data_IF_848305576754
#
_entry.id   IF_848305576754
#
_cell.length_a   1.000
_cell.length_b   1.000
_cell.length_c   1.000
_cell.angle_alpha   90.00
_cell.angle_beta   90.00
_cell.angle_gamma   90.00
#
_symmetry.space_group_name_H-M   'P 1'
#
loop_
_entity.id
_entity.type
_entity.pdbx_description
1 polymer ?
#
# COMPACT_ATOMS: atom_id res chain seq x y z
N UNK A 1 -23.99 15.19 -11.17
CA UNK A 1 -22.94 15.57 -11.51
C UNK A 1 -21.16 14.82 -11.01
N UNK A 2 -20.35 14.36 -11.94
CA UNK A 2 -19.17 13.86 -11.78
C UNK A 2 -18.01 14.53 -10.70
N UNK A 3 -18.08 13.30 -9.30
CA UNK A 3 -17.16 13.84 -8.64
C UNK A 3 -15.87 14.75 -8.70
N UNK A 4 -15.56 15.78 -8.88
CA UNK A 4 -14.10 16.59 -8.81
C UNK A 4 -13.01 15.54 -8.34
N UNK A 5 -12.34 14.90 -9.71
CA UNK A 5 -11.04 13.92 -8.89
C UNK A 5 -9.46 14.39 -9.15
N UNK A 6 -9.06 14.41 -8.11
CA UNK A 6 -8.10 14.66 -7.76
C UNK A 6 -6.95 13.40 -8.43
N UNK A 7 -5.93 13.90 -9.53
CA UNK A 7 -4.89 12.84 -10.00
C UNK A 7 -3.61 13.22 -9.16
N UNK A 8 -3.27 11.97 -8.49
CA UNK A 8 -1.96 11.79 -7.59
C UNK A 8 -1.17 10.83 -8.46
N UNK A 9 0.02 11.10 -8.38
CA UNK A 9 0.71 10.31 -9.06
C UNK A 9 2.38 10.05 -8.04
N UNK A 10 2.78 9.12 -7.67
CA UNK A 10 3.80 8.54 -6.62
C UNK A 10 4.90 8.26 -7.80
N UNK A 11 5.92 9.00 -7.78
CA UNK A 11 7.31 8.48 -8.59
C UNK A 11 7.89 7.57 -7.72
N UNK A 12 8.01 5.96 -8.88
CA UNK A 12 8.87 4.92 -8.39
C UNK A 12 10.06 5.05 -8.98
N UNK A 13 11.47 4.23 -8.32
CA UNK A 13 11.97 3.98 -8.64
C UNK A 13 12.69 3.15 -9.79
N UNK A 14 11.46 2.34 -10.35
CA UNK A 14 11.19 1.54 -11.63
C UNK A 14 12.34 0.08 -10.90
N UNK A 15 12.74 -0.47 -12.26
CA UNK A 15 13.21 -1.70 -12.59
C UNK A 15 14.57 -0.98 -13.54
N UNK A 16 15.87 -0.94 -13.24
CA UNK A 16 17.13 -1.14 -14.10
C UNK A 16 17.89 -1.76 -13.76
N UNK A 17 17.97 -2.63 -12.46
CA UNK A 17 19.41 -3.76 -12.10
C UNK A 17 19.03 -4.46 -10.98
N UNK A 18 18.63 -3.99 -9.70
CA UNK A 18 18.13 -4.79 -8.90
C UNK A 18 16.65 -4.44 -8.27
N UNK A 19 16.05 -5.42 -8.68
CA UNK A 19 14.93 -6.09 -8.49
C UNK A 19 14.01 -5.93 -6.81
N UNK A 20 15.07 -6.25 -6.21
CA UNK A 20 15.15 -6.31 -4.55
C UNK A 20 15.12 -4.95 -3.75
N UNK A 21 15.61 -4.10 -4.27
CA UNK A 21 15.45 -2.48 -3.59
C UNK A 21 14.18 -1.54 -5.08
N UNK A 22 13.51 -2.40 -5.70
CA UNK A 22 13.01 -1.55 -6.87
C UNK A 22 11.54 -1.63 -6.52
N UNK A 23 10.27 -0.57 -6.83
CA UNK A 23 8.88 -0.65 -6.43
C UNK A 23 8.69 -0.23 -8.44
N UNK A 24 7.92 -0.91 -8.48
CA UNK A 24 7.01 -0.19 -9.96
C UNK A 24 5.62 -0.37 -10.27
N UNK A 25 4.87 -0.96 -8.87
CA UNK A 25 3.54 -1.03 -8.29
C UNK A 25 3.38 0.32 -7.15
N UNK A 26 2.11 0.25 -6.88
CA UNK A 26 1.66 1.59 -5.72
C UNK A 26 1.59 0.26 -4.55
N UNK A 27 1.36 -0.60 -5.15
CA UNK A 27 0.76 -1.51 -3.69
C UNK A 27 1.98 -2.15 -3.03
N UNK A 28 3.28 -2.18 -3.50
CA UNK A 28 4.45 -2.21 -2.82
C UNK A 28 5.08 -1.42 -2.03
N UNK A 29 4.88 0.01 -1.89
CA UNK A 29 5.02 1.37 -1.49
C UNK A 29 4.05 1.63 -0.24
N UNK A 30 2.69 1.12 -0.58
CA UNK A 30 1.66 1.66 -0.01
C UNK A 30 0.36 0.87 -0.07
N UNK A 31 0.07 0.50 1.17
CA UNK A 31 -1.45 -0.26 1.72
C UNK A 31 -2.34 0.41 1.89
N UNK A 32 -3.72 0.31 1.86
CA UNK A 32 -4.84 1.07 2.48
C UNK A 32 -5.16 -0.10 3.84
N UNK A 33 -4.75 0.24 4.89
CA UNK A 33 -5.38 -0.91 5.86
C UNK A 33 -6.83 -0.93 6.67
N UNK A 34 -7.40 0.43 5.91
CA UNK A 34 -8.50 0.30 6.42
C UNK A 34 -8.73 1.92 7.42
N UNK A 35 -8.42 1.58 8.80
CA UNK A 35 -8.35 3.11 9.64
C UNK A 35 -6.90 3.66 9.09
N UNK A 36 -5.90 3.82 8.41
CA UNK A 36 -4.81 3.88 7.88
C UNK A 36 -4.30 3.26 6.78
N UNK A 37 -3.35 3.98 6.41
CA UNK A 37 -2.73 3.79 5.16
C UNK A 37 -1.15 3.81 5.61
N UNK A 38 -0.60 2.59 5.57
CA UNK A 38 0.54 2.54 5.58
C UNK A 38 1.78 2.27 4.55
N UNK A 39 3.26 2.75 5.16
CA UNK A 39 3.90 3.61 3.81
C UNK A 39 4.72 2.39 4.48
N UNK A 40 5.41 2.17 2.87
CA UNK A 40 6.90 1.11 3.09
C UNK A 40 7.92 2.38 3.13
N UNK A 41 8.58 3.26 3.77
CA UNK A 41 9.67 4.52 3.82
C UNK A 41 10.69 3.84 3.06
N UNK A 42 11.36 2.68 2.57
CA UNK A 42 12.26 2.50 2.03
C UNK A 42 11.82 2.23 0.45
N UNK A 43 10.81 2.28 0.16
CA UNK A 43 10.70 1.98 -1.51
C UNK A 43 9.93 2.95 -1.74
N UNK A 44 8.96 4.01 -0.88
CA UNK A 44 8.50 5.15 -1.34
C UNK A 44 9.57 6.28 -1.56
N UNK A 45 10.92 6.42 -1.41
CA UNK A 45 11.97 7.13 -1.57
C UNK A 45 12.28 8.58 -1.06
N UNK A 46 10.89 9.04 -1.36
CA UNK A 46 11.18 10.26 -1.11
C UNK A 46 9.36 10.74 -0.62
N UNK A 47 8.87 11.92 0.15
CA UNK A 47 7.59 12.17 0.26
C UNK A 47 6.90 13.09 -0.43
N UNK A 48 7.16 12.90 -1.94
CA UNK A 48 6.64 13.73 -2.87
C UNK A 48 5.94 13.24 -3.81
N UNK A 49 4.52 14.28 -4.29
CA UNK A 49 3.59 13.20 -5.80
C UNK A 49 3.78 13.83 -6.41
N UNK A 50 3.07 13.38 -8.03
CA UNK A 50 3.07 14.57 -9.22
C UNK A 50 1.38 14.25 -8.96
N UNK A 51 0.93 15.83 -8.75
CA UNK A 51 -0.38 16.64 -9.07
C UNK A 51 -0.66 17.06 -10.50
N UNK A 52 -1.68 16.04 -11.28
CA UNK A 52 -2.01 16.49 -12.39
C UNK A 52 -3.07 17.62 -12.47
N UNK A 53 -2.81 18.53 -12.64
CA UNK A 53 -3.53 20.41 -12.95
C UNK A 53 -3.60 20.71 -14.21
N UNK A 54 -4.53 20.66 -14.98
CA UNK A 54 -4.81 21.22 -16.31
C UNK A 54 -3.83 20.66 -17.17
N UNK A 55 -3.54 19.48 -17.31
CA UNK A 55 -2.57 18.40 -18.17
C UNK A 55 -1.20 18.79 -17.73
N UNK A 56 -0.74 19.66 -16.65
CA UNK A 56 0.42 19.64 -16.13
C UNK A 56 0.88 18.91 -14.55
N UNK A 57 2.29 18.00 -14.99
CA UNK A 57 2.86 17.33 -13.66
C UNK A 57 3.28 18.67 -12.77
N UNK A 58 2.44 18.22 -11.48
CA UNK A 58 3.40 19.51 -10.46
C UNK A 58 3.68 18.56 -9.26
N UNK A 59 4.89 18.94 -8.50
CA UNK A 59 5.60 17.93 -7.68
C UNK A 59 5.15 18.77 -6.58
N UNK A 60 4.39 18.17 -5.50
CA UNK A 60 3.98 18.47 -4.63
C UNK A 60 4.29 17.74 -3.06
N UNK A 61 4.27 17.93 -1.83
CA UNK A 61 4.84 17.41 -0.40
C UNK A 61 3.52 16.76 0.02
N UNK A 62 3.98 14.77 -0.05
CA UNK A 62 3.27 13.93 0.49
C UNK A 62 2.14 14.37 1.13
N UNK A 63 2.83 14.53 1.92
CA UNK A 63 2.23 14.87 3.84
C UNK A 63 1.56 15.81 3.80
N UNK A 64 1.48 16.73 3.26
CA UNK A 64 0.50 18.14 2.84
C UNK A 64 -1.12 17.56 2.03
N UNK A 65 -0.42 16.53 1.47
CA UNK A 65 -2.02 16.38 0.69
C UNK A 65 -2.66 14.77 1.26
N UNK A 66 -1.80 14.08 2.52
CA UNK A 66 -2.52 13.21 3.38
C UNK A 66 -3.05 13.94 4.31
N UNK A 67 -2.94 14.80 4.91
CA UNK A 67 -3.59 15.80 5.93
C UNK A 67 -4.10 16.69 5.04
N UNK A 68 -4.75 17.23 3.62
CA UNK A 68 -5.60 17.46 3.07
C UNK A 68 -6.70 16.56 2.65
N UNK A 69 -6.87 15.22 2.58
CA UNK A 69 -7.44 14.00 2.54
C UNK A 69 -8.02 14.15 4.03
N UNK A 70 -7.35 14.16 5.04
CA UNK A 70 -8.06 13.58 6.22
C UNK A 70 -6.93 11.96 6.52
N UNK A 71 -6.52 11.53 5.50
CA UNK A 71 -5.65 10.62 5.70
C UNK A 71 -4.59 9.94 6.64
N UNK A 72 -4.79 9.19 7.68
CA UNK A 72 -3.94 8.86 8.74
C UNK A 72 -2.66 7.91 8.11
N UNK A 73 -1.27 8.11 8.30
CA UNK A 73 -0.24 7.30 7.57
C UNK A 73 0.01 6.60 8.31
N UNK A 74 0.85 5.77 8.59
CA UNK A 74 1.85 5.18 9.74
C UNK A 74 3.25 4.25 8.49
N UNK A 75 4.23 4.20 9.39
CA UNK A 75 5.07 3.67 8.98
C UNK A 75 5.45 2.18 10.20
N UNK A 76 5.24 0.81 9.23
CA UNK A 76 5.66 0.05 10.92
C UNK A 76 6.94 -0.29 10.79
N UNK A 77 7.40 -1.22 11.34
CA UNK A 77 8.49 -1.94 11.48
C UNK A 77 8.73 -2.72 10.00
N UNK A 78 10.37 -2.39 9.81
CA UNK A 78 10.52 -2.86 8.34
C UNK A 78 11.79 -4.01 8.41
N UNK A 79 11.27 -5.05 9.28
CA UNK A 79 12.07 -5.79 9.33
C UNK A 79 11.25 -7.57 8.71
N UNK A 80 12.12 -7.61 7.50
CA UNK A 80 10.83 -8.68 6.90
C UNK A 80 11.83 -8.40 5.55
N UNK A 81 10.61 -8.67 4.43
CA UNK A 81 10.43 -8.41 3.00
C UNK A 81 9.89 -7.00 2.94
N UNK A 82 11.08 -6.26 2.49
CA UNK A 82 10.56 -4.69 1.61
C UNK A 82 9.41 -5.08 0.59
N UNK A 83 9.06 -5.91 -0.07
CA UNK A 83 7.86 -6.01 -0.82
C UNK A 83 6.95 -6.61 -0.26
N UNK A 84 6.47 -7.14 0.28
CA UNK A 84 5.50 -8.10 0.83
C UNK A 84 4.71 -7.39 2.41
N UNK A 85 5.65 -6.11 2.77
CA UNK A 85 5.49 -5.54 4.17
C UNK A 85 3.72 -5.01 3.88
N UNK A 86 3.67 -4.11 3.07
CA UNK A 86 3.12 -3.17 2.32
C UNK A 86 2.07 -3.91 1.61
N UNK A 87 1.89 -5.01 0.74
CA UNK A 87 1.30 -5.90 -0.17
C UNK A 87 0.15 -6.55 0.57
N UNK A 88 -0.59 -6.55 1.50
CA UNK A 88 -1.36 -7.15 2.56
C UNK A 88 -2.96 -7.08 1.71
N UNK A 89 -3.57 -7.97 1.36
CA UNK A 89 -5.09 -7.81 0.70
C UNK A 89 -5.96 -7.95 2.19
N UNK A 90 -6.87 -6.40 1.76
CA UNK A 90 -8.32 -5.87 2.68
C UNK A 90 -8.98 -6.73 2.21
N UNK A 91 -9.69 -7.34 3.34
CA UNK A 91 -10.98 -8.08 3.15
C UNK A 91 -12.07 -6.82 3.72
N UNK A 92 -11.74 -5.54 4.56
CA UNK A 92 -12.72 -4.70 5.21
C UNK A 92 -12.88 -4.81 6.49
N UNK A 93 -13.10 -4.04 6.83
CA UNK A 93 -13.69 -4.35 8.85
C UNK A 93 -12.68 -4.35 9.72
N UNK A 94 -11.46 -3.86 9.60
CA UNK A 94 -10.21 -4.06 9.93
C UNK A 94 -9.27 -5.27 9.77
N UNK A 95 -9.79 -6.21 8.79
CA UNK A 95 -9.42 -7.43 8.25
C UNK A 95 -8.48 -7.81 7.11
N UNK A 96 -6.99 -8.02 7.29
CA UNK A 96 -6.37 -8.19 6.35
C UNK A 96 -5.54 -9.42 5.98
N UNK A 97 -5.13 -9.92 5.15
CA UNK A 97 -4.31 -11.40 4.56
C UNK A 97 -3.08 -10.59 4.55
N UNK A 98 -2.34 -11.04 5.21
CA UNK A 98 -0.69 -11.11 5.19
C UNK A 98 0.09 -11.68 4.98
N UNK A 99 1.46 -11.34 4.86
CA UNK A 99 2.76 -12.56 4.65
C UNK A 99 3.13 -12.63 5.95
N UNK A 100 3.65 -13.86 6.22
CA UNK A 100 3.79 -14.52 7.68
C UNK A 100 5.22 -14.23 7.99
N UNK A 101 5.74 -13.87 6.58
CA UNK A 101 7.64 -13.25 6.97
C UNK A 101 7.78 -12.22 7.68
N UNK A 102 6.36 -10.85 7.31
CA UNK A 102 6.86 -10.00 8.40
C UNK A 102 6.48 -9.66 9.55
N UNK A 103 6.41 -10.87 10.48
CA UNK A 103 6.22 -10.64 11.26
C UNK A 103 6.12 -9.47 12.71
N UNK A 104 7.20 -9.16 12.85
CA UNK A 104 7.25 -7.73 13.79
C UNK A 104 6.04 -6.76 13.09
N UNK A 105 6.17 -6.60 11.69
CA UNK A 105 5.02 -5.68 11.00
C UNK A 105 3.32 -6.23 11.56
N UNK A 106 3.29 -7.13 10.87
CA UNK A 106 2.44 -8.03 11.57
C UNK A 106 1.81 -7.70 13.24
N UNK A 107 2.70 -7.98 14.28
CA UNK A 107 2.25 -7.55 15.47
C UNK A 107 2.15 -6.19 15.65
N UNK A 108 3.00 -5.77 14.91
CA UNK A 108 2.91 -4.07 15.09
C UNK A 108 1.48 -3.74 14.61
N UNK A 109 1.01 -3.78 13.60
CA UNK A 109 -0.28 -3.41 13.12
C UNK A 109 -1.66 -4.11 13.67
N UNK A 110 -1.59 -5.21 14.33
CA UNK A 110 -2.72 -6.06 15.51
C UNK A 110 -2.52 -5.02 16.56
N UNK A 111 -1.42 -4.70 17.13
CA UNK A 111 -1.38 -3.98 18.49
C UNK A 111 -1.59 -1.92 18.41
N UNK A 112 -1.37 -1.43 17.12
CA UNK A 112 -1.54 -0.01 17.50
C UNK A 112 -2.55 0.36 16.25
N UNK A 113 -2.99 -0.52 15.43
CA UNK A 113 -4.13 -0.09 14.56
C UNK A 113 -5.08 -1.03 14.82
N UNK A 114 -5.51 -2.26 15.72
CA UNK A 114 -6.54 -3.55 16.03
C UNK A 114 -6.80 -4.14 15.18
N UNK A 115 -6.17 -4.41 14.34
CA UNK A 115 -6.34 -5.07 12.50
C UNK A 115 -6.48 -6.70 13.13
N UNK A 116 -7.10 -7.28 12.55
CA UNK A 116 -7.11 -8.75 12.29
C UNK A 116 -6.61 -9.22 11.34
N UNK A 117 -5.55 -10.32 11.46
CA UNK A 117 -4.25 -10.54 9.97
C UNK A 117 -4.79 -11.97 10.20
N UNK A 118 -4.81 -12.42 8.85
CA UNK A 118 -5.05 -13.83 8.57
C UNK A 118 -3.35 -13.52 8.08
N UNK A 119 -2.22 -14.31 8.71
CA UNK A 119 -0.85 -14.70 8.63
C UNK A 119 -1.23 -16.09 6.91
N UNK A 120 -0.45 -15.44 6.27
CA UNK A 120 -0.25 -16.99 5.13
C UNK A 120 1.07 -17.27 5.09
N UNK A 121 2.18 -18.52 4.83
CA UNK A 121 3.05 -18.31 4.38
C UNK A 121 3.41 -18.78 2.62
N UNK A 122 4.00 -17.35 2.46
CA UNK A 122 3.81 -17.45 0.96
C UNK A 122 5.32 -17.33 0.53
N UNK A 123 6.19 -18.08 0.54
CA UNK A 123 7.66 -17.74 0.34
C UNK A 123 8.04 -18.08 -1.35
N UNK A 124 7.19 -18.59 -1.93
CA UNK A 124 7.25 -18.54 -3.78
C UNK A 124 6.47 -17.71 -4.11
N UNK A 125 5.71 -17.07 -3.67
CA UNK A 125 4.99 -15.58 -4.04
C UNK A 125 5.91 -14.71 -3.79
N UNK A 126 6.68 -14.63 -2.49
CA UNK A 126 7.56 -13.66 -2.14
C UNK A 126 9.10 -13.53 -2.87
N UNK A 127 9.54 -14.60 -3.40
CA UNK A 127 10.47 -14.38 -4.53
C UNK A 127 10.53 -14.41 -5.43
N UNK A 128 8.81 -13.96 -6.06
CA UNK A 128 8.54 -13.55 -7.48
C UNK A 128 8.32 -12.30 -7.30
N UNK A 129 8.48 -11.17 -6.12
CA UNK A 129 8.23 -10.18 -6.04
C UNK A 129 6.92 -9.56 -5.86
N UNK A 130 6.15 -10.48 -5.52
CA UNK A 130 4.93 -10.27 -5.25
C UNK A 130 4.50 -10.60 -3.64
N UNK A 131 3.01 -9.82 -3.01
CA UNK A 131 2.68 -10.40 -1.58
C UNK A 131 0.92 -11.04 -1.79
N UNK A 132 0.28 -10.79 -0.89
CA UNK A 132 -0.95 -11.62 -0.86
C UNK A 132 -1.79 -11.13 -2.35
N UNK A 133 -1.81 -9.37 -1.81
CA UNK A 133 -2.27 -8.23 -2.83
C UNK A 133 -1.84 -8.48 -4.70
N UNK A 134 -0.78 -8.92 -4.77
CA UNK A 134 -0.33 -8.74 -6.13
C UNK A 134 -0.93 -10.22 -6.78
N UNK A 135 -1.17 -11.03 -5.97
CA UNK A 135 -1.49 -12.68 -6.42
C UNK A 135 -2.95 -12.55 -6.45
N UNK A 136 -4.05 -11.47 -5.90
CA UNK A 136 -5.28 -11.32 -6.11
C UNK A 136 -5.79 -10.03 -6.94
N UNK A 137 -7.10 -10.29 -7.27
CA UNK A 137 -7.94 -9.18 -7.96
C UNK A 137 -9.52 -9.41 -7.40
N UNK A 138 -9.85 -8.30 -6.56
CA UNK A 138 -11.21 -8.39 -6.28
C UNK A 138 -12.29 -8.21 -7.29
N UNK A 139 -13.29 -9.33 -6.87
CA UNK A 139 -14.64 -8.79 -7.87
C UNK A 139 -15.33 -8.79 -7.44
N UNK A 140 -16.56 -7.71 -7.62
CA UNK A 140 -17.60 -6.81 -7.31
C UNK A 140 -18.41 -7.36 -8.33
N UNK A 141 -19.12 -8.42 -8.34
CA UNK A 141 -20.88 -8.47 -9.63
C UNK A 141 -21.35 -7.07 -9.16
N UNK A 142 -21.97 -6.39 -10.32
CA UNK A 142 -22.86 -5.42 -10.36
C UNK A 142 -24.31 -5.55 -9.86
N UNK A 143 -24.66 -6.82 -9.00
CA UNK A 143 -25.86 -7.23 -8.32
C UNK A 143 -25.06 -6.79 -7.01
N UNK A 144 -24.38 -6.47 -6.39
CA UNK A 144 -23.99 -6.92 -5.26
C UNK A 144 -23.67 -5.03 -4.43
N UNK A 145 -23.98 -4.07 -5.61
CA UNK A 145 -23.42 -2.74 -5.21
C UNK A 145 -24.86 -2.20 -5.04
N UNK A 146 -26.38 -2.70 -4.19
CA UNK A 146 -27.20 -1.78 -3.86
C UNK A 146 -27.21 -2.27 -2.15
N UNK A 147 -26.69 -2.31 -1.25
CA UNK A 147 -26.91 -2.36 0.26
C UNK A 147 -26.46 -0.32 1.20
#
# INVERSE_FOLDING_TARGET
MGAEVDLYGVPLPGYIRNWRSSAVHLDVVMMHAGPVTIVNPRRMGFYSLLKLNEGKFEVIEAGQVFKDLGMEIDEPPTEGSDITVVNGLNLGRGKIVVDAFNREANRYLEREWSLDLIEVIIPQVEAGGGGVRCASREFFPKQCARG
#
